data_IF_638541921253
#
_entry.id   IF_638541921253
#
_cell.length_a   1.000
_cell.length_b   1.000
_cell.length_c   1.000
_cell.angle_alpha   90.00
_cell.angle_beta   90.00
_cell.angle_gamma   90.00
#
_symmetry.space_group_name_H-M   'P 1'
#
loop_
_entity.id
_entity.type
_entity.pdbx_description
1 polymer ?
#
# COMPACT_ATOMS: atom_id res chain seq x y z
N UNK A 1 -17.47 1.42 -22.47
CA UNK A 1 -16.87 2.81 -22.06
C UNK A 1 -15.16 3.26 -22.88
N UNK A 2 -14.97 4.31 -23.12
CA UNK A 2 -13.41 4.29 -23.38
C UNK A 2 -12.65 3.91 -22.29
N UNK A 3 -11.24 3.72 -22.40
CA UNK A 3 -10.13 3.76 -21.43
C UNK A 3 -10.78 4.92 -20.55
N UNK A 4 -10.48 6.17 -21.28
CA UNK A 4 -10.24 7.75 -20.41
C UNK A 4 -11.48 7.65 -19.84
N UNK A 5 -12.79 7.55 -20.10
CA UNK A 5 -14.24 7.03 -19.35
C UNK A 5 -13.70 6.45 -18.17
N UNK A 6 -13.20 5.61 -18.48
CA UNK A 6 -13.21 4.44 -17.40
C UNK A 6 -12.65 5.16 -16.15
N UNK A 7 -11.09 5.99 -16.76
CA UNK A 7 -10.06 6.20 -15.45
C UNK A 7 -10.23 7.68 -15.07
N UNK A 8 -11.22 8.43 -15.72
CA UNK A 8 -12.00 9.75 -15.26
C UNK A 8 -13.16 9.33 -14.39
N UNK A 9 -13.96 8.46 -14.35
CA UNK A 9 -15.23 7.69 -13.09
C UNK A 9 -14.12 7.08 -12.00
N UNK A 10 -13.02 6.54 -12.28
CA UNK A 10 -13.08 5.62 -11.16
C UNK A 10 -11.45 6.52 -10.76
N UNK A 11 -11.11 7.69 -11.05
CA UNK A 11 -9.93 8.43 -10.43
C UNK A 11 -9.49 8.16 -9.36
N UNK A 12 -10.48 8.24 -8.26
CA UNK A 12 -9.83 8.31 -7.02
C UNK A 12 -9.61 7.05 -6.42
N UNK A 13 -10.50 5.65 -6.82
CA UNK A 13 -10.07 4.88 -6.26
C UNK A 13 -8.28 4.33 -7.38
N UNK A 14 -8.54 4.36 -8.27
CA UNK A 14 -7.54 4.58 -9.32
C UNK A 14 -5.92 5.14 -8.69
N UNK A 15 -6.20 5.62 -8.16
CA UNK A 15 -5.02 6.07 -7.38
C UNK A 15 -4.65 5.75 -6.39
N UNK A 16 -5.49 5.35 -5.67
CA UNK A 16 -5.36 4.21 -3.86
C UNK A 16 -4.87 3.40 -4.72
N UNK A 17 -5.23 2.59 -5.31
CA UNK A 17 -4.70 1.57 -6.38
C UNK A 17 -3.31 1.67 -6.75
N UNK A 18 -2.91 2.95 -7.42
CA UNK A 18 -1.41 2.94 -7.54
C UNK A 18 -0.57 3.25 -6.65
N UNK A 19 -1.34 4.12 -5.37
CA UNK A 19 -0.22 4.20 -4.67
C UNK A 19 -0.14 3.04 -3.60
N UNK A 20 -1.05 2.14 -3.49
CA UNK A 20 -1.07 0.88 -2.73
C UNK A 20 0.17 0.27 -3.58
N UNK A 21 -0.09 -0.01 -5.17
CA UNK A 21 0.84 -0.78 -5.83
C UNK A 21 2.34 -0.40 -5.67
N UNK A 22 2.50 0.92 -5.69
CA UNK A 22 3.52 1.87 -5.68
C UNK A 22 4.63 1.38 -4.39
N UNK A 23 3.99 1.64 -2.81
CA UNK A 23 4.80 1.45 -1.98
C UNK A 23 5.08 -0.03 -1.88
N UNK A 24 4.22 -1.56 -2.27
CA UNK A 24 4.64 -2.39 -1.93
C UNK A 24 5.14 -2.84 -2.92
N UNK A 25 5.80 -2.31 -4.51
CA UNK A 25 6.53 -3.12 -5.09
C UNK A 25 7.66 -2.09 -4.43
N UNK A 26 8.05 -0.91 -4.07
CA UNK A 26 9.27 -0.25 -3.44
C UNK A 26 9.46 -1.16 -2.23
N UNK A 27 8.68 -1.79 -1.27
CA UNK A 27 8.85 -2.11 -0.16
C UNK A 27 9.59 -3.78 -0.15
N UNK A 28 8.76 -4.57 -1.42
CA UNK A 28 8.89 -5.91 -2.03
C UNK A 28 10.52 -5.87 -2.88
N UNK A 29 11.01 -4.69 -3.50
CA UNK A 29 12.25 -4.35 -3.65
C UNK A 29 13.27 -3.97 -2.73
N UNK A 30 13.10 -3.72 -1.53
CA UNK A 30 13.93 -3.29 -0.45
C UNK A 30 13.89 -4.30 0.52
N UNK A 31 13.28 -5.37 0.39
CA UNK A 31 12.95 -6.67 1.81
C UNK A 31 14.49 -7.43 1.76
N UNK A 32 15.76 -7.75 0.77
CA UNK A 32 16.42 -8.09 1.10
C UNK A 32 17.35 -7.49 1.98
N UNK A 33 17.48 -6.17 1.77
CA UNK A 33 18.37 -5.21 2.21
C UNK A 33 17.79 -5.30 3.70
N UNK A 34 16.51 -4.65 3.82
CA UNK A 34 16.27 -5.11 5.05
C UNK A 34 16.66 -5.89 5.94
N UNK A 35 16.18 -7.48 6.02
CA UNK A 35 16.41 -8.24 6.44
C UNK A 35 17.85 -8.57 6.82
N UNK A 36 18.96 -8.31 5.52
CA UNK A 36 19.90 -8.33 5.92
C UNK A 36 20.90 -6.94 6.93
N UNK A 37 19.92 -6.04 7.12
CA UNK A 37 20.04 -4.70 7.84
C UNK A 37 19.71 -5.22 9.55
N UNK A 38 18.94 -6.22 9.63
CA UNK A 38 18.55 -6.49 10.74
C UNK A 38 19.07 -7.66 11.12
N UNK A 39 20.16 -8.49 10.60
CA UNK A 39 20.81 -9.70 10.55
C UNK A 39 20.24 -10.78 10.99
N UNK A 40 18.82 -10.96 10.21
CA UNK A 40 17.67 -11.96 10.82
C UNK A 40 17.75 -12.93 9.77
N UNK A 41 17.75 -14.03 10.49
CA UNK A 41 17.37 -15.22 10.32
C UNK A 41 15.94 -15.61 9.43
N UNK A 42 15.36 -16.40 8.45
CA UNK A 42 14.64 -16.72 7.47
C UNK A 42 13.26 -16.65 8.16
N UNK A 43 13.37 -17.35 9.76
CA UNK A 43 12.33 -17.90 10.29
C UNK A 43 11.68 -16.79 11.28
N UNK A 44 12.64 -16.33 11.68
CA UNK A 44 12.72 -14.59 12.28
C UNK A 44 12.15 -13.44 11.55
N UNK A 45 12.72 -13.49 10.13
CA UNK A 45 12.22 -12.27 9.81
C UNK A 45 10.91 -12.50 8.98
N UNK A 46 10.61 -13.71 9.11
CA UNK A 46 9.44 -14.32 8.36
C UNK A 46 8.11 -14.32 9.41
N UNK A 47 8.44 -14.26 10.66
CA UNK A 47 7.42 -14.27 11.97
C UNK A 47 7.15 -12.94 11.88
N UNK A 48 8.14 -11.87 11.39
CA UNK A 48 8.04 -10.49 11.86
C UNK A 48 7.07 -9.99 10.86
N UNK A 49 7.48 -10.49 9.26
CA UNK A 49 6.90 -10.51 8.37
C UNK A 49 5.26 -10.72 8.53
N UNK A 50 4.92 -11.60 9.52
CA UNK A 50 3.29 -12.44 9.32
C UNK A 50 2.62 -11.83 10.28
N UNK A 51 3.28 -10.78 10.99
CA UNK A 51 2.59 -9.20 11.86
C UNK A 51 1.59 -8.77 10.85
N UNK A 52 2.09 -8.50 9.50
CA UNK A 52 1.30 -7.67 8.51
C UNK A 52 -0.02 -8.97 8.57
N UNK A 53 -0.05 -9.67 8.10
CA UNK A 53 -1.25 -10.31 8.30
C UNK A 53 -2.42 -10.43 9.39
N UNK A 54 -1.92 -10.41 10.37
CA UNK A 54 -2.81 -9.79 11.70
C UNK A 54 -3.01 -8.59 11.28
N UNK A 55 -2.62 -7.71 11.46
CA UNK A 55 -3.02 -6.29 10.44
C UNK A 55 -4.04 -6.63 9.22
N UNK A 56 -4.12 -7.14 8.64
CA UNK A 56 -5.27 -7.36 7.24
C UNK A 56 -6.38 -7.73 8.32
N UNK A 57 -6.14 -8.89 8.90
CA UNK A 57 -7.55 -9.42 9.94
C UNK A 57 -8.11 -8.43 10.82
N UNK A 58 -7.23 -7.81 11.37
CA UNK A 58 -7.93 -6.80 12.19
C UNK A 58 -8.43 -6.02 11.26
N UNK A 59 -7.64 -5.51 10.42
CA UNK A 59 -8.46 -4.03 9.19
C UNK A 59 -9.98 -4.89 8.57
N UNK A 60 -9.80 -6.33 8.28
CA UNK A 60 -11.38 -6.35 7.62
C UNK A 60 -12.38 -5.88 8.79
N UNK A 61 -12.25 -6.40 10.02
CA UNK A 61 -13.62 -6.14 10.93
C UNK A 61 -13.64 -4.06 11.03
N UNK A 62 -12.46 -3.15 11.09
CA UNK A 62 -12.17 -2.17 11.45
C UNK A 62 -12.35 -1.28 10.20
N UNK A 63 -12.20 -1.56 8.86
CA UNK A 63 -12.37 -1.10 7.59
C UNK A 63 -14.04 -0.56 7.06
N UNK A 64 -15.24 -1.40 6.82
CA UNK A 64 -16.34 -1.17 7.21
C UNK A 64 -17.11 0.30 8.29
N UNK A 65 -16.39 0.21 9.36
CA UNK A 65 -16.51 0.84 10.84
C UNK A 65 -15.74 2.50 10.10
N UNK A 66 -14.51 2.16 10.06
CA UNK A 66 -14.09 3.76 9.59
C UNK A 66 -14.75 4.12 8.39
N UNK A 67 -15.18 3.66 7.27
CA UNK A 67 -15.70 3.95 6.04
C UNK A 67 -17.24 4.43 6.56
N UNK A 68 -18.01 4.18 7.13
CA UNK A 68 -18.96 4.67 7.75
C UNK A 68 -19.18 5.66 8.73
N UNK A 69 -17.94 5.58 8.78
CA UNK A 69 -17.50 6.76 10.00
C UNK A 69 -17.01 8.12 9.18
N UNK A 70 -16.09 7.91 8.45
CA UNK A 70 -15.08 8.97 7.50
C UNK A 70 -15.89 9.23 6.31
N UNK A 71 -16.81 8.53 5.64
CA UNK A 71 -17.40 8.76 4.46
C UNK A 71 -16.37 9.20 2.96
N UNK A 72 -17.08 10.58 2.25
CA UNK A 72 -15.95 10.30 1.75
C UNK A 72 -14.18 10.57 2.04
N UNK A 73 -14.20 10.87 3.02
CA UNK A 73 -12.57 10.86 3.39
C UNK A 73 -12.23 9.65 3.70
N UNK A 74 -13.01 8.87 3.82
CA UNK A 74 -11.96 7.12 4.44
C UNK A 74 -11.16 6.62 3.27
N UNK A 75 -11.61 7.55 2.52
CA UNK A 75 -10.29 6.46 1.02
C UNK A 75 -8.90 7.01 0.92
N UNK A 76 -9.23 8.24 1.08
CA UNK A 76 -7.85 9.31 0.89
C UNK A 76 -6.95 9.55 2.31
N UNK A 77 -7.95 9.28 3.30
CA UNK A 77 -7.28 9.32 4.78
C UNK A 77 -6.40 7.83 4.69
N UNK A 78 -7.31 6.87 4.28
CA UNK A 78 -6.22 5.69 4.54
C UNK A 78 -5.43 5.40 3.29
N UNK A 79 -5.37 6.03 2.09
CA UNK A 79 -4.21 5.93 1.55
C UNK A 79 -3.34 6.68 1.83
N UNK A 80 -3.22 8.07 2.45
CA UNK A 80 -2.15 8.54 3.05
C UNK A 80 -1.53 8.19 4.46
N UNK A 81 -2.40 7.54 4.94
CA UNK A 81 -1.54 6.74 6.05
C UNK A 81 -1.21 5.43 5.75
N UNK A 82 -1.50 4.68 4.52
CA UNK A 82 -0.53 3.66 4.14
C UNK A 82 0.59 4.29 3.63
N UNK A 83 1.16 5.14 3.19
CA UNK A 83 1.90 5.96 2.61
C UNK A 83 3.13 6.15 3.90
N UNK A 84 2.06 6.62 4.74
CA UNK A 84 2.87 7.14 6.04
C UNK A 84 3.92 5.95 6.33
N UNK A 85 2.66 4.71 6.96
CA UNK A 85 3.44 3.65 8.07
C UNK A 85 4.45 2.52 7.35
N UNK A 86 4.74 2.80 5.77
CA UNK A 86 5.46 2.19 5.10
C UNK A 86 6.43 2.92 5.60
N UNK A 87 7.50 3.95 5.75
CA UNK A 87 8.92 4.94 6.09
C UNK A 87 8.98 3.59 7.82
N UNK A 88 8.32 2.82 8.08
CA UNK A 88 8.50 2.09 9.83
C UNK A 88 9.08 0.79 9.05
N UNK A 89 8.98 0.46 8.07
CA UNK A 89 9.69 -0.99 7.88
C UNK A 89 11.09 -0.38 7.62
N UNK A 90 11.56 0.35 7.10
CA UNK A 90 12.70 1.06 6.35
C UNK A 90 13.40 1.55 7.60
N UNK A 91 13.10 2.29 8.64
CA UNK A 91 13.06 2.72 10.10
C UNK A 91 13.18 1.82 11.26
N UNK A 92 13.35 0.79 10.77
CA UNK A 92 13.19 -0.34 11.93
C UNK A 92 14.35 -0.49 12.29
N UNK A 93 15.29 -0.72 13.51
CA UNK A 93 16.41 -0.97 14.14
C UNK A 93 17.04 -2.35 14.69
N UNK A 94 15.75 -3.09 14.66
CA UNK A 94 15.70 -4.38 15.82
C UNK A 94 14.15 -5.04 14.83
N UNK A 95 13.98 -6.13 15.12
CA UNK A 95 12.97 -7.24 14.31
C UNK A 95 11.89 -7.00 14.94
N UNK A 96 11.83 -6.69 16.43
CA UNK A 96 10.54 -5.82 17.05
C UNK A 96 10.12 -4.56 16.41
N UNK A 97 10.92 -3.78 16.05
CA UNK A 97 10.32 -2.45 15.58
C UNK A 97 9.98 -2.59 14.07
N UNK A 98 10.52 -3.91 13.58
CA UNK A 98 9.91 -4.57 11.96
C UNK A 98 8.81 -4.89 12.24
N UNK A 99 8.64 -5.90 13.09
CA UNK A 99 7.37 -6.52 13.36
C UNK A 99 6.09 -5.47 13.82
N UNK A 100 6.18 -4.69 14.23
CA UNK A 100 5.52 -3.70 15.14
C UNK A 100 4.67 -2.94 13.62
N UNK A 101 5.88 -2.41 12.77
CA UNK A 101 5.37 -1.48 11.91
C UNK A 101 4.94 -2.12 10.73
N UNK A 102 5.30 -3.51 10.47
CA UNK A 102 4.88 -4.29 9.61
C UNK A 102 2.83 -4.73 10.12
N UNK A 103 2.80 -4.89 11.42
CA UNK A 103 1.00 -5.17 11.55
C UNK A 103 0.85 -3.66 11.25
N UNK A 104 1.29 -2.39 11.66
CA UNK A 104 0.27 -1.32 11.28
C UNK A 104 0.49 -1.21 9.35
N UNK A 105 1.56 -1.54 8.97
CA UNK A 105 1.38 -2.00 7.49
C UNK A 105 0.29 -2.85 7.16
N UNK A 106 0.16 -3.79 7.64
CA UNK A 106 -0.47 -4.79 7.37
C UNK A 106 -2.02 -4.04 7.90
N UNK A 107 -2.18 -3.52 8.68
CA UNK A 107 -4.01 -2.65 8.92
C UNK A 107 -4.21 -1.50 7.97
N UNK A 108 -3.11 -1.06 7.65
CA UNK A 108 -3.49 0.18 7.14
C UNK A 108 -3.82 0.11 5.91
N UNK A 109 -2.98 -1.18 5.07
CA UNK A 109 -3.15 -1.65 3.72
C UNK A 109 -4.19 -2.56 3.21
N UNK A 110 -4.59 -2.96 5.00
CA UNK A 110 -6.32 -4.29 4.84
C UNK A 110 -7.45 -2.97 4.41
N UNK A 111 -7.15 -1.91 5.36
CA UNK A 111 -8.51 -0.83 5.53
C UNK A 111 -8.48 -0.38 4.06
N UNK A 112 -7.08 0.47 3.65
CA UNK A 112 -7.03 1.32 2.33
C UNK A 112 -8.15 -0.24 1.38
N UNK A 113 -7.67 -1.02 1.17
CA UNK A 113 -7.84 -2.09 0.27
C UNK A 113 -9.47 -2.26 0.29
N UNK A 114 -10.03 -2.39 1.44
CA UNK A 114 -11.28 -2.58 1.77
C UNK A 114 -12.24 -1.24 1.26
N UNK A 115 -11.48 -0.35 1.41
CA UNK A 115 -12.58 1.09 1.01
C UNK A 115 -12.15 1.48 -0.49
N UNK A 116 -10.63 0.89 -1.07
CA UNK A 116 -11.10 0.88 -2.17
C UNK A 116 -11.60 0.15 -3.34
N UNK A 117 -11.63 -1.25 -2.91
CA UNK A 117 -12.47 -2.05 -3.42
C UNK A 117 -13.96 -1.34 -3.29
N UNK A 118 -14.62 -1.13 -1.91
CA UNK A 118 -15.73 -0.69 -1.82
C UNK A 118 -16.22 0.26 -2.79
N UNK A 119 -15.51 1.10 -3.41
CA UNK A 119 -16.14 2.34 -3.72
C UNK A 119 -15.74 2.34 -5.16
N UNK A 120 -15.05 1.23 -6.18
CA UNK A 120 -15.15 0.93 -7.29
C UNK A 120 -15.97 0.09 -7.20
N UNK A 121 -16.60 -0.72 -6.51
CA UNK A 121 -17.90 -1.48 -6.93
C UNK A 121 -18.90 -0.40 -7.03
N UNK A 122 -19.15 0.30 -5.94
CA UNK A 122 -20.21 1.37 -5.66
C UNK A 122 -20.07 1.90 -7.04
N UNK A 123 -19.56 2.33 -7.42
CA UNK A 123 -18.91 2.86 -8.90
C UNK A 123 -19.88 1.69 -9.70
N UNK A 124 -19.15 0.58 -10.18
CA UNK A 124 -20.09 -0.12 -11.23
C UNK A 124 -21.36 -0.57 -10.85
N UNK A 125 -21.86 -0.49 -9.82
CA UNK A 125 -23.33 -0.64 -9.59
C UNK A 125 -23.91 0.65 -9.80
N UNK A 126 -23.22 1.78 -9.96
CA UNK A 126 -24.69 2.90 -10.43
C UNK A 126 -24.18 3.11 -11.65
N UNK A 127 -22.76 2.68 -12.69
CA UNK A 127 -23.11 2.65 -13.91
C UNK A 127 -23.10 1.64 -14.56
N UNK A 128 -23.38 0.61 -14.60
CA UNK A 128 -23.10 -0.33 -15.18
C UNK A 128 -21.93 -0.83 -15.92
N UNK A 129 -20.67 -0.85 -15.29
CA UNK A 129 -19.83 -0.75 -15.87
C UNK A 129 -18.64 -1.66 -15.36
N UNK A 130 -17.85 -2.25 -15.84
CA UNK A 130 -16.70 -3.07 -15.30
C UNK A 130 -15.28 -2.04 -15.26
N UNK A 131 -15.27 -1.52 -13.98
CA UNK A 131 -14.00 -0.84 -13.66
C UNK A 131 -13.01 -1.18 -12.85
N UNK A 132 -13.53 -2.76 -11.76
CA UNK A 132 -12.25 -3.45 -10.88
C UNK A 132 -10.98 -3.88 -11.98
N UNK A 133 -11.31 -4.42 -12.80
CA UNK A 133 -9.92 -4.73 -13.88
C UNK A 133 -8.99 -3.68 -14.11
N UNK A 134 -9.77 -2.48 -14.41
CA UNK A 134 -9.17 -1.28 -14.66
C UNK A 134 -7.86 -0.57 -13.60
N UNK A 135 -8.55 -1.05 -12.36
CA UNK A 135 -8.28 -0.60 -11.03
C UNK A 135 -6.86 -1.43 -10.74
N UNK A 136 -7.00 -2.65 -10.83
CA UNK A 136 -5.98 -3.53 -10.52
C UNK A 136 -5.00 -3.33 -11.58
N UNK A 137 -5.14 -3.23 -12.56
CA UNK A 137 -4.28 -2.84 -13.78
C UNK A 137 -2.89 -1.69 -13.45
N UNK A 138 -4.14 -0.80 -12.66
CA UNK A 138 -3.56 0.83 -12.10
C UNK A 138 -2.23 0.11 -10.91
N UNK A 139 -3.05 -1.03 -10.12
CA UNK A 139 -2.13 -1.44 -9.00
C UNK A 139 -0.72 -2.17 -9.82
N UNK A 140 -1.23 -2.63 -10.71
CA UNK A 140 0.12 -3.71 -11.10
C UNK A 140 1.18 -2.51 -11.69
N UNK A 141 1.01 -1.81 -12.57
CA UNK A 141 1.64 -1.06 -13.46
C UNK A 141 2.53 0.01 -12.29
N UNK A 142 2.06 0.20 -11.17
CA UNK A 142 2.19 0.97 -10.26
C UNK A 142 3.25 0.34 -8.74
N UNK A 143 3.31 -0.99 -9.03
CA UNK A 143 4.04 -2.25 -8.38
C UNK A 143 4.97 -2.44 -8.91
N UNK A 144 5.24 -2.35 -10.30
CA UNK A 144 6.36 -2.24 -10.83
C UNK A 144 7.27 -1.09 -10.96
N UNK A 145 6.66 0.26 -10.76
CA UNK A 145 7.08 1.52 -11.21
C UNK A 145 7.74 1.47 -10.11
N UNK A 146 7.15 1.36 -8.90
CA UNK A 146 7.68 1.07 -7.35
C UNK A 146 8.93 0.24 -7.02
N UNK A 147 8.56 -0.82 -7.56
CA UNK A 147 10.01 -1.93 -7.82
C UNK A 147 10.84 -1.24 -8.21
N UNK A 148 11.04 -0.92 -9.83
CA UNK A 148 12.18 -0.20 -10.71
C UNK A 148 12.57 1.22 -9.85
N UNK A 149 12.05 1.79 -9.39
CA UNK A 149 12.25 3.07 -9.02
C UNK A 149 12.98 3.05 -7.34
N UNK A 150 12.77 1.74 -6.87
CA UNK A 150 13.55 1.07 -5.63
C UNK A 150 14.74 0.81 -6.14
N UNK A 151 15.18 -0.03 -6.94
CA UNK A 151 15.86 -0.25 -7.56
C UNK A 151 16.99 0.49 -8.02
N UNK A 152 16.49 1.71 -9.04
CA UNK A 152 17.19 2.59 -8.89
C UNK A 152 17.77 3.24 -8.33
N UNK A 153 17.10 3.62 -7.13
CA UNK A 153 17.79 4.65 -5.70
C UNK A 153 18.85 3.72 -5.15
N UNK A 154 18.64 1.92 -4.87
CA UNK A 154 19.60 1.66 -4.12
C UNK A 154 21.01 1.31 -5.36
N UNK A 155 20.99 1.46 -6.77
CA UNK A 155 22.08 1.03 -7.57
C UNK A 155 22.73 2.41 -7.58
N UNK A 156 22.00 3.56 -7.43
CA UNK A 156 22.51 5.39 -6.87
C UNK A 156 23.31 5.25 -6.04
N UNK A 157 22.98 4.05 -5.08
CA UNK A 157 23.68 3.93 -3.72
C UNK A 157 23.26 5.14 -3.04
N UNK A 158 21.74 5.60 -2.88
CA UNK A 158 20.99 6.81 -2.20
C UNK A 158 20.07 5.62 -0.76
N UNK A 159 19.39 6.66 0.15
CA UNK A 159 18.95 6.12 1.24
C UNK A 159 17.66 5.51 0.64
N UNK A 160 17.47 4.44 1.26
CA UNK A 160 16.01 3.65 0.63
C UNK A 160 14.69 4.19 1.05
N UNK A 161 15.09 5.01 2.11
CA UNK A 161 13.90 5.72 2.58
C UNK A 161 12.83 6.81 1.46
N UNK A 162 14.03 7.18 0.34
CA UNK A 162 13.15 7.82 -0.57
C UNK A 162 12.15 7.78 -0.94
N UNK A 163 12.12 6.30 -1.72
CA UNK A 163 10.89 5.98 -2.50
C UNK A 163 9.69 6.23 -1.19
N UNK A 164 9.78 5.80 -0.26
CA UNK A 164 8.93 5.75 0.77
C UNK A 164 8.59 7.43 0.97
N UNK A 165 9.20 8.20 1.33
CA UNK A 165 9.22 9.54 1.80
C UNK A 165 8.59 10.15 0.16
N UNK A 166 8.92 9.72 -0.89
CA UNK A 166 8.28 10.62 -1.95
C UNK A 166 6.72 9.97 -2.04
N UNK A 167 6.21 8.56 -1.93
CA UNK A 167 5.01 7.72 -2.03
C UNK A 167 4.44 8.67 -0.49
N UNK A 168 4.62 9.08 0.51
CA UNK A 168 4.27 9.68 2.15
C UNK A 168 3.91 11.69 1.59
N UNK A 169 4.67 11.93 0.27
CA UNK A 169 4.49 13.00 0.37
C UNK A 169 3.05 13.30 -0.91
N UNK A 170 3.55 12.14 -2.09
CA UNK A 170 2.89 12.45 -2.98
C UNK A 170 1.62 11.54 -3.55
N UNK A 171 1.25 10.72 -2.24
CA UNK A 171 -0.01 10.08 -1.66
C UNK A 171 -0.73 10.23 -1.12
N UNK A 172 -0.80 11.60 -0.91
CA UNK A 172 -1.12 12.43 0.49
C UNK A 172 -2.55 13.49 -0.37
#
# INVERSE_FOLDING_TARGET
MTLRAALSLSHAPARAFAAMGAVWGSFAATVPAIKAGLDAGDAAFGMALFCSALGLVLAMWLAPLTDARLGALALPLASAGLSIVFLGPVLAGNLVMFGAAMLLVGLCSGLTDVVMNARVSELEAAHDAPLMNLNHAMFSLAYMLGALLAGAVREAGLPMILPFAFFAVAGA
#
